data_IF_550207031280
#
_entry.id   IF_550207031280
#
_cell.length_a   1.000
_cell.length_b   1.000
_cell.length_c   1.000
_cell.angle_alpha   90.00
_cell.angle_beta   90.00
_cell.angle_gamma   90.00
#
_symmetry.space_group_name_H-M   'P 1'
#
loop_
_entity.id
_entity.type
_entity.pdbx_description
1 polymer ?
#
# COMPACT_ATOMS: atom_id res chain seq x y z
N UNK A 1 44.87 23.26 -23.84
CA UNK A 1 43.90 22.81 -23.43
C UNK A 1 42.80 21.83 -22.77
N UNK A 2 43.35 20.69 -21.82
CA UNK A 2 42.71 19.52 -21.91
C UNK A 2 41.43 19.67 -20.39
N UNK A 3 40.42 19.66 -21.41
CA UNK A 3 39.09 19.33 -20.25
C UNK A 3 38.83 18.18 -20.18
N UNK A 4 39.20 17.70 -18.59
CA UNK A 4 39.05 16.58 -17.84
C UNK A 4 37.55 16.83 -17.78
N UNK A 5 36.96 16.20 -18.75
CA UNK A 5 35.63 15.84 -18.36
C UNK A 5 35.19 14.85 -17.20
N UNK A 6 34.58 15.75 -16.47
CA UNK A 6 34.23 15.23 -14.52
C UNK A 6 33.70 13.43 -14.54
N UNK A 7 34.22 12.87 -14.23
CA UNK A 7 33.86 11.51 -13.87
C UNK A 7 32.89 11.63 -12.86
N UNK A 8 31.35 12.14 -13.37
CA UNK A 8 30.00 11.36 -12.77
C UNK A 8 29.31 10.01 -12.58
N UNK A 9 30.30 9.67 -12.29
CA UNK A 9 30.61 7.99 -11.39
C UNK A 9 30.22 7.90 -9.98
N UNK A 10 29.30 8.74 -9.50
CA UNK A 10 28.60 8.05 -8.54
C UNK A 10 27.02 8.92 -8.25
N UNK A 11 25.96 8.10 -9.07
CA UNK A 11 24.60 8.74 -8.75
C UNK A 11 24.20 7.83 -7.70
N UNK A 12 23.74 8.56 -6.44
CA UNK A 12 23.24 7.79 -5.52
C UNK A 12 22.12 6.37 -5.56
N UNK A 13 22.73 5.22 -5.65
CA UNK A 13 22.01 4.28 -5.29
C UNK A 13 21.27 4.46 -4.54
N UNK A 14 19.38 4.54 -4.68
CA UNK A 14 18.57 4.60 -3.94
C UNK A 14 18.52 3.34 -3.44
N UNK A 15 18.96 2.77 -2.74
CA UNK A 15 18.57 1.43 -2.30
C UNK A 15 17.34 1.66 -1.28
N UNK A 16 15.90 1.20 -2.27
CA UNK A 16 14.94 0.78 -1.68
C UNK A 16 15.15 -0.36 -0.97
N UNK A 17 15.07 -0.92 -0.11
CA UNK A 17 15.08 -1.77 0.01
C UNK A 17 14.55 -2.43 1.23
N UNK A 18 13.07 -2.47 1.34
CA UNK A 18 11.95 -2.65 1.72
C UNK A 18 12.61 -4.22 2.20
N UNK A 19 12.99 -5.07 1.83
CA UNK A 19 13.60 -6.22 2.23
C UNK A 19 13.50 -6.65 3.50
N UNK A 20 14.03 -6.12 4.54
CA UNK A 20 14.30 -6.02 6.49
C UNK A 20 12.88 -6.15 6.60
N UNK A 21 12.06 -4.71 6.16
CA UNK A 21 10.85 -4.43 6.72
C UNK A 21 9.16 -5.88 6.64
N UNK A 22 9.82 -6.51 5.01
CA UNK A 22 8.76 -7.15 4.68
C UNK A 22 9.25 -8.63 5.24
N UNK A 23 10.33 -9.12 5.70
CA UNK A 23 11.00 -9.89 6.68
C UNK A 23 10.23 -9.76 7.80
N UNK A 24 10.59 -8.91 8.68
CA UNK A 24 10.08 -8.37 10.07
C UNK A 24 8.53 -8.47 10.10
N UNK A 25 7.82 -8.01 9.57
CA UNK A 25 6.16 -8.11 8.44
C UNK A 25 5.47 -9.54 8.54
N UNK A 26 6.40 -10.64 7.94
CA UNK A 26 5.94 -11.83 6.99
C UNK A 26 6.07 -12.73 8.82
N UNK A 27 7.37 -12.36 9.76
CA UNK A 27 7.50 -13.05 10.73
C UNK A 27 6.60 -12.89 12.15
N UNK A 28 6.46 -11.41 12.31
CA UNK A 28 5.02 -10.90 12.89
C UNK A 28 4.10 -11.73 12.62
N UNK A 29 3.58 -11.48 11.30
CA UNK A 29 2.24 -11.82 10.62
C UNK A 29 2.13 -13.66 10.95
N UNK A 30 3.45 -14.62 11.18
CA UNK A 30 3.65 -15.71 10.87
C UNK A 30 3.29 -16.45 12.34
N UNK A 31 3.79 -15.65 13.36
CA UNK A 31 3.99 -15.76 14.97
C UNK A 31 2.10 -16.10 15.09
N UNK A 32 1.25 -15.18 14.31
CA UNK A 32 -0.40 -15.79 14.57
C UNK A 32 -0.57 -16.74 13.98
N UNK A 33 -1.02 -17.41 14.74
CA UNK A 33 -1.91 -18.76 14.64
C UNK A 33 -2.75 -19.09 13.04
N UNK A 34 -3.62 -17.86 12.88
CA UNK A 34 -4.73 -17.85 11.61
C UNK A 34 -3.80 -17.68 10.51
N UNK A 35 -2.64 -17.26 10.86
CA UNK A 35 -1.76 -16.73 9.70
C UNK A 35 -0.96 -17.66 9.06
N UNK A 36 -0.22 -18.24 10.04
CA UNK A 36 1.28 -18.76 10.25
C UNK A 36 1.04 -20.08 8.63
N UNK A 37 0.18 -20.38 8.25
CA UNK A 37 0.35 -21.40 6.99
C UNK A 37 -0.46 -20.59 6.14
N UNK A 38 -0.60 -18.94 5.85
CA UNK A 38 -1.06 -18.51 4.42
C UNK A 38 -0.21 -18.12 3.89
N UNK A 39 0.35 -19.01 2.73
CA UNK A 39 1.34 -18.74 1.40
C UNK A 39 1.28 -17.49 0.53
N UNK A 40 -0.70 -16.91 0.74
CA UNK A 40 -0.96 -16.46 -0.57
C UNK A 40 -1.10 -14.80 0.01
N UNK A 41 -1.06 -14.75 1.56
CA UNK A 41 -0.85 -13.84 2.58
C UNK A 41 0.36 -13.01 2.20
N UNK A 42 1.49 -13.80 2.45
CA UNK A 42 2.69 -13.69 2.50
C UNK A 42 3.34 -12.97 0.85
N UNK A 43 2.69 -13.85 0.35
CA UNK A 43 2.80 -13.02 -1.16
C UNK A 43 2.02 -12.01 -1.80
N UNK A 44 1.19 -11.48 -1.23
CA UNK A 44 0.28 -10.38 -0.91
C UNK A 44 1.37 -9.31 -0.04
N UNK A 45 1.59 -9.50 1.01
CA UNK A 45 2.67 -8.36 1.58
C UNK A 45 4.13 -7.79 1.25
N UNK A 46 4.46 -9.56 0.52
CA UNK A 46 5.76 -8.90 -0.44
C UNK A 46 5.05 -7.86 -1.59
N UNK A 47 4.15 -8.21 -2.24
CA UNK A 47 3.84 -7.12 -3.31
C UNK A 47 3.25 -6.08 -2.98
N UNK A 48 2.69 -5.81 -1.73
CA UNK A 48 2.03 -4.68 -0.73
C UNK A 48 3.32 -3.58 -0.89
N UNK A 49 4.23 -4.15 -0.08
CA UNK A 49 5.61 -3.67 0.57
C UNK A 49 6.38 -3.35 -0.52
N UNK A 50 6.05 -4.16 -1.63
CA UNK A 50 7.59 -3.69 -3.05
C UNK A 50 7.95 -2.30 -3.07
N UNK A 51 6.93 -1.64 -2.94
CA UNK A 51 7.61 0.16 -2.82
C UNK A 51 7.21 0.68 -1.62
N UNK A 52 8.16 0.99 -0.94
CA UNK A 52 7.69 1.69 0.57
C UNK A 52 8.74 3.11 0.58
N UNK A 53 8.04 4.17 0.41
CA UNK A 53 8.85 5.60 1.06
C UNK A 53 10.10 5.19 2.45
N UNK A 54 11.14 5.69 2.61
CA UNK A 54 12.15 5.66 3.14
C UNK A 54 11.69 6.13 4.84
N UNK A 55 10.57 7.21 4.95
CA UNK A 55 10.22 8.11 5.56
C UNK A 55 9.01 7.24 6.56
N UNK A 56 8.66 6.50 6.03
CA UNK A 56 7.41 5.65 6.57
C UNK A 56 8.19 4.43 7.28
N UNK A 57 9.59 3.77 6.39
CA UNK A 57 10.21 2.89 7.12
C UNK A 57 11.33 3.51 8.47
N UNK A 58 11.50 4.41 8.80
CA UNK A 58 11.51 5.15 9.95
C UNK A 58 10.80 5.98 11.31
N UNK A 59 9.33 6.22 10.10
CA UNK A 59 8.20 6.59 11.50
C UNK A 59 7.48 5.93 12.19
N UNK A 60 7.34 4.64 11.48
CA UNK A 60 6.60 3.38 12.09
C UNK A 60 7.16 2.08 12.13
N UNK A 61 6.82 1.76 12.84
CA UNK A 61 6.68 0.58 13.64
C UNK A 61 6.38 -0.82 12.97
N UNK A 62 6.83 -1.86 12.86
CA UNK A 62 6.52 -3.40 12.21
C UNK A 62 4.93 -3.53 12.52
N UNK A 63 4.66 -3.04 13.88
CA UNK A 63 3.36 -4.25 13.72
C UNK A 63 1.97 -2.94 12.78
N UNK A 64 2.73 -1.73 13.39
CA UNK A 64 1.33 -0.65 12.30
C UNK A 64 1.49 -1.20 10.64
N UNK A 65 3.18 -1.66 10.70
CA UNK A 65 3.20 -2.09 8.90
C UNK A 65 2.01 -3.42 8.75
N UNK A 66 2.13 -4.37 9.93
CA UNK A 66 1.75 -5.28 9.82
C UNK A 66 -0.03 -5.87 9.75
N UNK A 67 -0.37 -4.33 11.03
CA UNK A 67 -1.49 -4.48 11.01
C UNK A 67 -2.58 -3.53 9.76
N UNK A 68 -1.34 -3.19 9.53
CA UNK A 68 -1.64 -2.34 7.96
C UNK A 68 -2.55 -3.01 6.73
N UNK A 69 -1.24 -3.77 6.44
CA UNK A 69 -1.21 -5.31 5.81
C UNK A 69 -2.03 -6.47 5.76
N UNK A 70 -2.28 -6.60 6.81
CA UNK A 70 -3.74 -7.60 7.39
C UNK A 70 -4.41 -6.99 6.59
N UNK A 71 -4.98 -5.60 7.54
CA UNK A 71 -6.58 -4.75 7.05
C UNK A 71 -6.30 -4.75 5.43
N UNK A 72 -5.36 -4.14 5.11
CA UNK A 72 -5.41 -3.98 3.28
C UNK A 72 -5.59 -5.66 2.75
N UNK A 73 -5.36 -6.76 3.24
CA UNK A 73 -5.48 -8.43 2.63
C UNK A 73 -6.94 -8.91 2.77
N UNK A 74 -7.35 -8.31 3.90
CA UNK A 74 -8.63 -8.59 4.17
C UNK A 74 -9.76 -8.65 3.58
N UNK A 75 -9.03 -6.62 3.17
CA UNK A 75 -10.22 -5.90 2.41
C UNK A 75 -10.03 -6.60 0.61
N UNK A 76 -8.66 -6.88 0.70
CA UNK A 76 -8.38 -7.17 -1.38
C UNK A 76 -9.29 -8.13 -0.91
N UNK A 77 -9.26 -9.16 -0.17
CA UNK A 77 -10.11 -10.63 -0.44
C UNK A 77 -11.50 -10.13 -0.61
N UNK A 78 -12.26 -9.42 -0.30
CA UNK A 78 -13.84 -8.77 -0.48
C UNK A 78 -14.36 -8.54 -1.87
N UNK A 79 -13.65 -7.99 -2.92
CA UNK A 79 -13.34 -7.43 -4.24
C UNK A 79 -14.49 -8.68 -5.03
N UNK A 80 -15.44 -7.92 -5.22
CA UNK A 80 -16.72 -8.58 -6.12
C UNK A 80 -16.39 -8.55 -7.31
N UNK A 81 -16.87 -10.06 -8.28
CA UNK A 81 -16.27 -10.36 -9.30
C UNK A 81 -16.76 -9.36 -10.46
N UNK A 82 -18.32 -9.06 -10.41
CA UNK A 82 -18.43 -7.62 -11.07
C UNK A 82 -18.56 -6.48 -10.99
N UNK A 83 -17.32 -6.43 -10.05
CA UNK A 83 -17.12 -4.78 -9.70
C UNK A 83 -15.22 -4.46 -10.61
N UNK A 84 -15.13 -3.52 -11.00
CA UNK A 84 -13.49 -2.69 -10.99
C UNK A 84 -13.10 -2.25 -10.05
N UNK A 85 -14.06 -2.40 -9.12
CA UNK A 85 -13.65 -1.35 -8.18
C UNK A 85 -14.57 -1.76 -6.16
N UNK A 86 -13.51 -1.55 -5.62
CA UNK A 86 -14.27 -1.61 -4.00
C UNK A 86 -13.82 -0.52 -3.12
N UNK A 87 -14.47 0.34 -2.65
CA UNK A 87 -13.86 1.48 -1.56
C UNK A 87 -14.57 0.84 -0.05
N UNK A 88 -14.01 1.60 0.72
CA UNK A 88 -14.23 1.20 2.30
C UNK A 88 -13.60 2.45 3.01
N UNK A 89 -14.67 3.28 3.63
CA UNK A 89 -14.22 4.56 4.80
C UNK A 89 -14.40 3.51 6.12
N UNK A 90 -13.31 3.48 7.02
CA UNK A 90 -13.47 3.45 8.81
C UNK A 90 -13.10 4.28 9.24
N UNK A 91 -13.47 4.80 10.13
CA UNK A 91 -12.88 5.64 11.20
C UNK A 91 -12.23 4.42 12.63
N UNK A 92 -11.04 4.75 12.95
CA UNK A 92 -10.80 4.19 13.94
C UNK A 92 -10.37 5.78 14.95
N UNK A 93 -10.96 4.73 16.27
CA UNK A 93 -10.59 5.44 17.71
C UNK A 93 -9.85 5.17 18.17
N UNK A 94 -9.11 6.22 18.98
CA UNK A 94 -7.83 6.32 19.39
C UNK A 94 -6.98 4.33 19.33
N UNK A 95 -5.96 4.69 19.30
CA UNK A 95 -5.09 3.37 19.42
C UNK A 95 -3.94 4.19 20.97
N UNK A 96 -3.09 3.04 21.25
CA UNK A 96 -2.05 3.54 21.75
C UNK A 96 -0.81 4.14 21.65
N UNK A 97 -0.75 4.22 19.63
CA UNK A 97 -0.06 4.25 19.36
C UNK A 97 -0.18 5.25 17.92
N UNK A 98 -1.75 5.93 18.05
CA UNK A 98 -2.07 6.67 17.01
C UNK A 98 -3.27 7.55 17.89
N UNK A 99 -3.78 8.78 17.19
CA UNK A 99 -4.81 9.51 17.70
C UNK A 99 -5.65 9.11 16.76
N UNK A 100 -6.99 9.48 17.15
CA UNK A 100 -8.44 8.72 16.05
C UNK A 100 -7.92 9.13 14.43
N UNK A 101 -8.11 8.76 13.42
CA UNK A 101 -7.77 8.44 12.18
C UNK A 101 -8.66 7.93 11.47
N UNK A 102 -8.91 8.12 10.19
CA UNK A 102 -10.05 8.19 9.10
C UNK A 102 -8.96 7.11 8.15
N UNK A 103 -9.18 5.86 7.85
CA UNK A 103 -8.47 4.91 7.27
C UNK A 103 -9.75 4.73 6.06
N UNK A 104 -9.22 5.43 4.50
CA UNK A 104 -10.07 4.56 3.25
C UNK A 104 -8.87 3.65 2.31
N UNK A 105 -9.48 2.55 1.94
CA UNK A 105 -9.15 2.23 0.57
C UNK A 105 -9.94 1.62 0.07
N UNK A 106 -8.92 1.69 -1.49
CA UNK A 106 -9.41 1.39 -2.89
C UNK A 106 -9.12 0.63 -3.51
N UNK A 107 -9.53 -0.41 -4.06
CA UNK A 107 -9.38 -1.62 -5.37
C UNK A 107 -9.69 -0.76 -6.10
N UNK A 108 -9.00 -0.72 -7.59
CA UNK A 108 -9.38 -0.84 -8.85
C UNK A 108 -8.47 -1.44 -9.78
N UNK A 109 -8.93 -1.46 -11.02
CA UNK A 109 -7.90 -2.07 -11.92
C UNK A 109 -6.98 -0.77 -12.24
N UNK A 110 -5.95 -0.71 -12.38
CA UNK A 110 -4.99 0.16 -12.24
C UNK A 110 -5.56 1.12 -13.51
N UNK A 111 -5.10 2.25 -12.86
CA UNK A 111 -5.85 3.00 -14.13
C UNK A 111 -5.27 5.17 -13.92
N UNK A 112 -4.55 5.08 -15.24
CA UNK A 112 -3.89 6.87 -14.88
C UNK A 112 -4.68 7.64 -13.74
N UNK A 113 -4.07 8.42 -13.34
CA UNK A 113 -4.66 9.47 -12.52
C UNK A 113 -5.29 9.71 -11.32
N UNK A 114 -6.19 8.10 -10.79
CA UNK A 114 -6.86 8.15 -9.69
C UNK A 114 -6.06 9.10 -8.64
N UNK A 115 -4.74 8.61 -8.55
CA UNK A 115 -3.58 8.92 -6.91
C UNK A 115 -3.64 10.64 -6.98
N UNK A 116 -3.51 11.37 -8.04
CA UNK A 116 -3.76 12.50 -7.96
C UNK A 116 -4.75 13.44 -8.07
N UNK A 117 -5.82 12.77 -8.57
CA UNK A 117 -7.08 13.04 -8.44
C UNK A 117 -7.42 13.42 -6.88
N UNK A 118 -7.32 11.45 -5.86
CA UNK A 118 -7.45 11.47 -4.47
C UNK A 118 -6.07 12.97 -3.93
N UNK A 119 -5.41 13.11 -4.44
CA UNK A 119 -4.39 13.91 -3.55
C UNK A 119 -4.42 14.96 -3.51
N UNK A 120 -5.09 15.69 -4.86
CA UNK A 120 -5.58 16.85 -5.09
C UNK A 120 -7.07 17.49 -4.37
N UNK A 121 -7.53 16.17 -3.91
CA UNK A 121 -9.32 16.58 -3.48
C UNK A 121 -9.16 16.40 -1.86
N UNK A 122 -7.74 15.63 -1.07
CA UNK A 122 -7.73 15.75 0.27
C UNK A 122 -7.06 17.16 0.22
N UNK A 123 -6.21 17.44 -1.01
CA UNK A 123 -5.80 18.98 -0.34
C UNK A 123 -6.89 20.11 -0.66
N UNK A 124 -7.75 19.90 -1.39
CA UNK A 124 -8.53 21.10 -1.27
C UNK A 124 -9.37 21.27 -0.25
N UNK A 125 -10.07 20.12 0.25
CA UNK A 125 -9.95 20.18 1.82
C UNK A 125 -9.21 19.93 2.94
N UNK A 126 -8.34 20.78 2.79
CA UNK A 126 -7.30 20.86 3.91
C UNK A 126 -6.89 19.36 4.98
N UNK A 127 -7.12 18.21 4.22
CA UNK A 127 -6.24 16.67 4.67
C UNK A 127 -4.98 16.69 4.04
N UNK A 128 -4.28 16.52 5.31
CA UNK A 128 -3.09 15.96 4.91
C UNK A 128 -2.92 14.31 5.23
N UNK A 129 -2.62 13.95 4.64
CA UNK A 129 -2.46 12.17 5.17
C UNK A 129 -1.20 11.62 5.45
N UNK A 130 -0.99 11.02 6.91
CA UNK A 130 0.66 11.12 7.52
C UNK A 130 0.53 9.26 6.87
N UNK A 131 -0.05 8.95 6.22
CA UNK A 131 0.02 7.43 5.74
C UNK A 131 -0.96 7.06 3.79
N UNK A 132 -0.36 6.98 2.85
CA UNK A 132 -0.79 6.86 1.93
C UNK A 132 1.03 5.89 0.94
N UNK A 133 -0.38 4.95 0.75
CA UNK A 133 0.30 4.04 -0.56
C UNK A 133 -0.21 3.27 -1.35
N UNK A 134 0.14 2.91 -2.46
CA UNK A 134 -0.78 2.65 -3.56
C UNK A 134 0.37 1.29 -4.25
N UNK A 135 0.31 -0.07 -4.00
CA UNK A 135 0.79 -1.00 -4.54
C UNK A 135 0.34 -1.53 -6.01
N UNK A 136 0.45 -1.22 -6.92
CA UNK A 136 0.32 -1.92 -8.23
C UNK A 136 0.21 -3.43 -8.47
N UNK A 137 -0.25 -4.27 -8.00
CA UNK A 137 -0.15 -5.93 -7.82
C UNK A 137 -0.81 -6.38 -9.16
N UNK A 138 -0.19 -7.71 -9.99
CA UNK A 138 -0.43 -8.39 -10.83
C UNK A 138 -1.57 -9.51 -10.50
N UNK A 139 -2.80 -9.54 -10.23
CA UNK A 139 -3.63 -10.45 -9.03
C UNK A 139 -4.09 -12.11 -10.53
N UNK A 140 -4.10 -12.76 -10.12
CA UNK A 140 -4.94 -13.74 -10.36
C UNK A 140 -6.18 -14.32 -9.74
N UNK A 141 -7.26 -14.68 -10.31
CA UNK A 141 -8.97 -14.98 -9.68
C UNK A 141 -8.93 -15.79 -10.00
N UNK A 142 -9.75 -16.33 -8.97
CA UNK A 142 -10.66 -17.66 -9.48
C UNK A 142 -12.04 -17.08 -10.69
N UNK A 143 -12.87 -18.25 -10.88
CA UNK A 143 -14.10 -17.84 -12.01
C UNK A 143 -15.03 -17.03 -10.71
N UNK A 144 -15.01 -17.44 -9.98
CA UNK A 144 -15.51 -17.32 -8.91
C UNK A 144 -15.52 -15.61 -7.87
N UNK A 145 -14.47 -15.04 -8.64
CA UNK A 145 -13.66 -13.90 -8.24
C UNK A 145 -12.77 -13.72 -6.68
N UNK A 146 -12.23 -14.87 -6.34
CA UNK A 146 -11.75 -15.28 -5.24
C UNK A 146 -10.35 -14.97 -5.27
N UNK A 147 -9.83 -14.82 -4.68
CA UNK A 147 -7.51 -14.57 -4.51
C UNK A 147 -7.30 -15.80 -5.04
N UNK A 148 -6.28 -16.01 -6.36
CA UNK A 148 -6.09 -17.01 -6.03
C UNK A 148 -4.26 -16.94 -5.94
N UNK A 149 -3.72 -15.76 -6.59
CA UNK A 149 -2.40 -15.37 -6.62
C UNK A 149 -2.32 -13.39 -6.74
N UNK A 150 -1.21 -13.43 -6.68
CA UNK A 150 -0.67 -12.22 -6.40
C UNK A 150 1.05 -11.86 -6.35
N UNK A 151 1.15 -11.09 -7.51
CA UNK A 151 2.41 -10.54 -8.07
C UNK A 151 2.72 -9.44 -7.82
N UNK A 152 4.19 -8.43 -7.64
CA UNK A 152 4.46 -7.22 -8.16
C UNK A 152 4.12 -7.08 -9.70
N UNK A 153 3.52 -5.75 -9.60
CA UNK A 153 3.63 -5.42 -10.99
C UNK A 153 5.24 -4.75 -11.74
N UNK A 154 5.65 -4.53 -10.90
CA UNK A 154 6.95 -4.10 -11.35
C UNK A 154 8.12 -4.88 -11.90
N UNK A 155 8.22 -5.83 -11.48
CA UNK A 155 8.89 -7.30 -11.38
C UNK A 155 8.75 -7.92 -12.76
N UNK A 156 7.36 -8.04 -13.14
CA UNK A 156 7.07 -8.72 -14.61
C UNK A 156 6.72 -8.15 -15.25
N UNK A 157 7.01 -6.97 -15.53
CA UNK A 157 7.25 -6.60 -16.94
C UNK A 157 7.78 -7.71 -18.33
N UNK A 158 9.12 -8.03 -17.43
CA UNK A 158 10.36 -8.87 -17.72
C UNK A 158 9.36 -9.92 -18.64
N UNK A 159 8.40 -10.49 -18.49
CA UNK A 159 7.53 -11.59 -18.62
C UNK A 159 6.82 -11.92 -19.67
N UNK A 160 7.09 -12.28 -20.59
CA UNK A 160 6.21 -12.62 -21.76
C UNK A 160 5.17 -13.50 -21.84
N UNK A 161 4.56 -14.10 -20.38
CA UNK A 161 3.45 -14.89 -20.49
C UNK A 161 2.07 -14.26 -19.68
N UNK A 162 2.14 -13.13 -19.39
CA UNK A 162 0.82 -12.50 -18.78
C UNK A 162 -0.02 -12.31 -20.02
N UNK A 163 -0.89 -13.20 -20.32
CA UNK A 163 -2.06 -13.39 -21.02
C UNK A 163 -2.99 -13.10 -20.63
N UNK A 164 -3.33 -12.84 -19.08
CA UNK A 164 -4.97 -13.61 -18.64
C UNK A 164 -5.00 -12.37 -17.17
N UNK A 165 -3.92 -11.54 -16.61
CA UNK A 165 -3.46 -10.92 -15.59
C UNK A 165 -4.07 -9.71 -15.44
N UNK A 166 -4.84 -9.49 -14.37
CA UNK A 166 -5.69 -8.24 -13.80
C UNK A 166 -4.67 -7.59 -13.43
N UNK A 167 -4.13 -6.53 -13.80
CA UNK A 167 -3.30 -5.27 -13.16
C UNK A 167 -4.55 -4.59 -12.05
N UNK A 168 -4.46 -5.02 -11.12
CA UNK A 168 -5.29 -4.21 -10.04
C UNK A 168 -4.42 -3.43 -8.96
N UNK A 169 -4.94 -2.29 -8.78
CA UNK A 169 -4.33 -1.57 -7.71
C UNK A 169 -5.18 -0.92 -6.36
N UNK A 170 -4.13 -1.35 -5.22
CA UNK A 170 -4.71 -1.05 -4.17
C UNK A 170 -4.30 0.44 -3.55
N UNK A 171 -4.71 1.44 -2.88
CA UNK A 171 -4.90 2.34 -2.26
C UNK A 171 -5.23 2.33 -0.91
N UNK A 172 -4.18 2.58 0.29
CA UNK A 172 -4.86 2.68 1.40
C UNK A 172 -3.82 4.06 1.83
N UNK A 173 -5.06 5.01 2.71
CA UNK A 173 -5.25 6.19 2.86
C UNK A 173 -4.99 6.84 4.37
N UNK A 174 -4.55 7.37 5.16
CA UNK A 174 -4.84 7.23 6.54
C UNK A 174 -4.38 8.57 7.04
N UNK A 175 -5.57 9.69 7.50
CA UNK A 175 -6.09 10.81 7.94
C UNK A 175 -6.01 10.97 9.33
N UNK A 176 -5.04 11.81 9.94
CA UNK A 176 -5.43 11.96 11.46
C UNK A 176 -6.92 12.87 11.23
N UNK A 177 -8.31 12.52 12.13
CA UNK A 177 -9.04 13.38 12.25
C UNK A 177 -8.45 14.59 13.65
N UNK A 178 -8.21 15.56 12.90
CA UNK A 178 -8.23 16.69 13.72
C UNK A 178 -9.33 17.07 14.25
N UNK A 179 -9.93 17.23 15.62
CA UNK A 179 -10.59 17.29 16.06
C UNK A 179 -10.09 18.95 16.17
N UNK A 180 -11.53 19.73 14.88
CA UNK A 180 -11.54 20.78 15.07
C UNK A 180 -11.99 21.66 16.08
N UNK A 181 -11.10 21.78 17.25
CA UNK A 181 -11.27 22.09 18.56
C UNK A 181 -12.14 23.65 18.55
N UNK A 182 -13.63 24.06 17.83
CA UNK A 182 -14.16 25.40 17.48
C UNK A 182 -13.61 26.41 17.25
N UNK A 183 -14.00 25.93 15.99
CA UNK A 183 -14.39 27.42 14.96
C UNK A 183 -15.75 27.75 15.43
N UNK A 184 -16.31 28.34 16.48
CA UNK A 184 -17.06 29.07 17.43
C UNK A 184 -16.65 31.15 16.50
N UNK A 185 -17.41 30.75 15.81
CA UNK A 185 -17.78 32.35 14.75
C UNK A 185 -18.83 33.03 16.16
N UNK A 186 -17.78 33.36 16.83
CA UNK A 186 -19.01 34.36 17.77
C UNK A 186 -18.57 35.63 16.78
#
# INVERSE_FOLDING_TARGET
MNNQDLDLTHYPTFSCDSTELEIEVVNAIKSEAKYSNDKLLVKFIKSFYSYIPIDYIENYNANFFKDTALSAYEFFLKKPINKNYLVTISQFTQSSEFPPFIEFKIINIDAAFIIDSIKSLLERIGLEPFFFIHPIVITQRSKDGKLVDVHPALQSRKSNNITNSNIESLIVCKYMVLLIKNCLIT
#
